data_IF_778247724328
#
_entry.id   IF_778247724328
#
_cell.length_a   1.000
_cell.length_b   1.000
_cell.length_c   1.000
_cell.angle_alpha   90.00
_cell.angle_beta   90.00
_cell.angle_gamma   90.00
#
_symmetry.space_group_name_H-M   'P 1'
#
loop_
_entity.id
_entity.type
_entity.pdbx_description
1 polymer ?
#
# COMPACT_ATOMS: atom_id res chain seq x y z
N UNK A 1 2.18 5.54 31.30
CA UNK A 1 1.98 6.16 29.82
C UNK A 1 3.22 6.72 29.46
N UNK A 2 4.67 6.07 29.55
CA UNK A 2 5.66 6.57 29.23
C UNK A 2 6.54 5.22 28.53
N UNK A 3 6.27 4.25 28.32
CA UNK A 3 6.86 2.83 27.58
C UNK A 3 6.16 2.64 26.17
N UNK A 4 5.03 3.31 25.51
CA UNK A 4 4.50 2.89 23.97
C UNK A 4 5.39 3.77 23.08
N UNK A 5 6.19 4.61 23.35
CA UNK A 5 6.88 5.61 22.58
C UNK A 5 8.57 5.00 22.57
N UNK A 6 8.99 4.21 23.60
CA UNK A 6 10.24 3.55 23.44
C UNK A 6 10.15 2.05 22.45
N UNK A 7 9.17 1.74 21.92
CA UNK A 7 8.82 0.67 21.19
C UNK A 7 9.11 0.75 19.93
N UNK A 8 8.67 2.40 19.59
CA UNK A 8 8.63 2.97 18.10
C UNK A 8 10.24 3.53 17.89
N UNK A 9 10.82 4.26 19.13
CA UNK A 9 12.60 4.41 18.76
C UNK A 9 13.36 3.21 18.41
N UNK A 10 13.35 1.94 19.25
CA UNK A 10 14.07 0.78 18.94
C UNK A 10 13.82 -0.14 17.46
N UNK A 11 12.51 0.05 17.02
CA UNK A 11 12.46 -0.50 15.58
C UNK A 11 12.96 0.50 14.64
N UNK A 12 12.70 1.94 14.84
CA UNK A 12 13.91 2.57 13.74
C UNK A 12 15.26 2.40 14.07
N UNK A 13 16.03 1.98 15.28
CA UNK A 13 17.54 1.89 15.43
C UNK A 13 17.93 0.57 14.90
N UNK A 14 17.07 -0.24 14.81
CA UNK A 14 16.83 -1.95 13.98
C UNK A 14 17.13 -1.87 12.93
N UNK A 15 16.65 -1.28 12.02
CA UNK A 15 16.89 -0.75 10.87
C UNK A 15 17.83 -0.13 10.20
N UNK A 16 18.79 0.77 10.87
CA UNK A 16 20.10 1.21 10.66
C UNK A 16 21.26 0.12 10.64
N UNK A 17 21.36 -0.83 11.36
CA UNK A 17 21.76 -2.09 11.46
C UNK A 17 21.60 -2.93 10.30
N UNK A 18 21.07 -3.17 9.82
CA UNK A 18 20.89 -4.05 8.63
C UNK A 18 21.43 -3.29 7.22
N UNK A 19 21.53 -1.93 7.21
CA UNK A 19 21.96 -1.67 5.93
C UNK A 19 23.06 -0.95 5.88
N UNK A 20 24.05 -1.69 6.50
CA UNK A 20 25.78 -1.50 6.00
C UNK A 20 26.43 -2.86 6.08
N UNK A 21 25.35 -3.84 4.74
CA UNK A 21 26.78 -4.57 4.16
C UNK A 21 27.58 -4.36 3.01
N UNK A 22 28.67 -3.65 3.11
CA UNK A 22 30.08 -3.50 1.61
C UNK A 22 29.23 -3.93 -0.01
N UNK A 23 29.24 -2.98 -0.58
CA UNK A 23 29.64 -3.23 -1.80
C UNK A 23 30.75 -3.59 -2.54
N UNK A 24 30.75 -4.88 -2.73
CA UNK A 24 31.61 -5.80 -3.19
C UNK A 24 31.40 -5.87 -4.90
N UNK A 25 31.68 -5.51 -5.89
CA UNK A 25 31.95 -5.55 -7.46
C UNK A 25 31.43 -7.19 -7.20
N UNK A 26 30.82 -7.94 -8.23
CA UNK A 26 30.56 -8.67 -9.54
C UNK A 26 29.28 -9.10 -9.69
N UNK A 27 28.81 -8.83 -10.84
CA UNK A 27 27.76 -10.15 -11.45
C UNK A 27 26.40 -10.07 -11.73
N UNK A 28 25.47 -9.07 -11.88
CA UNK A 28 23.89 -9.60 -11.63
C UNK A 28 23.66 -9.80 -10.53
N UNK A 29 23.91 -9.31 -9.58
CA UNK A 29 23.04 -8.92 -8.16
C UNK A 29 21.89 -8.83 -8.29
N UNK A 30 20.70 -9.52 -7.96
CA UNK A 30 19.06 -9.51 -7.73
C UNK A 30 19.04 -8.16 -7.07
N UNK A 31 19.02 -7.35 -7.19
CA UNK A 31 19.18 -5.37 -6.60
C UNK A 31 17.27 -6.12 -5.92
N UNK A 32 16.92 -6.13 -4.87
CA UNK A 32 16.23 -6.28 -3.79
C UNK A 32 16.03 -4.09 -3.55
N UNK A 33 14.58 -3.73 -3.88
CA UNK A 33 14.35 -2.53 -3.69
C UNK A 33 13.54 -2.89 -2.16
N UNK A 34 13.40 -2.01 -1.45
CA UNK A 34 12.73 -2.16 -0.05
C UNK A 34 12.11 -0.72 0.14
N UNK A 35 11.26 -0.37 0.87
CA UNK A 35 9.96 0.45 1.14
C UNK A 35 9.26 0.50 2.12
N UNK A 36 8.81 1.43 2.89
CA UNK A 36 8.24 2.03 3.75
C UNK A 36 7.25 2.53 2.97
N UNK A 37 5.83 2.56 3.59
CA UNK A 37 4.67 3.60 3.14
C UNK A 37 4.24 3.28 4.62
N UNK A 38 3.65 4.80 5.22
CA UNK A 38 2.49 4.66 5.84
C UNK A 38 1.19 5.69 5.69
N UNK A 39 0.48 5.26 6.02
CA UNK A 39 -1.05 6.28 6.33
C UNK A 39 -1.59 6.59 7.32
N UNK A 40 -2.18 7.43 7.37
CA UNK A 40 -2.66 8.30 8.74
C UNK A 40 -4.28 8.58 8.40
N UNK A 41 -5.10 8.09 9.03
CA UNK A 41 -6.09 8.19 8.29
C UNK A 41 -6.81 9.18 9.55
N UNK A 42 -8.15 9.99 8.94
CA UNK A 42 -8.70 10.93 9.77
C UNK A 42 -9.93 10.64 9.55
N UNK A 43 -10.65 9.85 9.85
CA UNK A 43 -12.24 9.87 9.71
C UNK A 43 -12.98 10.51 10.65
N UNK A 44 -13.95 11.47 10.20
CA UNK A 44 -14.57 12.09 11.20
C UNK A 44 -15.43 11.50 12.43
N UNK A 45 -15.69 11.56 13.55
CA UNK A 45 -16.39 10.76 14.25
C UNK A 45 -15.79 9.71 14.83
N UNK A 46 -14.46 8.33 13.82
CA UNK A 46 -13.86 7.85 14.06
C UNK A 46 -12.74 8.05 15.02
N UNK A 47 -11.70 6.67 15.51
CA UNK A 47 -10.60 6.50 16.02
C UNK A 47 -9.43 6.93 14.64
N UNK A 48 -8.69 7.99 15.04
CA UNK A 48 -7.29 7.83 14.28
C UNK A 48 -6.79 6.47 14.21
N UNK A 49 -6.26 6.63 12.97
CA UNK A 49 -5.14 5.34 12.84
C UNK A 49 -3.65 5.00 11.79
N UNK A 50 -2.94 4.47 11.89
CA UNK A 50 -1.88 4.21 11.28
C UNK A 50 -1.76 2.68 9.84
N UNK A 51 -1.75 2.82 8.66
CA UNK A 51 -1.45 1.81 8.22
C UNK A 51 -0.30 1.82 7.72
N UNK A 52 0.89 1.44 8.58
CA UNK A 52 1.99 1.03 7.56
C UNK A 52 2.15 -0.17 7.11
N UNK A 53 2.76 -0.29 5.63
CA UNK A 53 3.36 -1.12 4.78
C UNK A 53 4.70 -0.98 4.58
N UNK A 54 5.50 -1.90 4.28
CA UNK A 54 6.47 -2.11 4.19
C UNK A 54 6.90 -3.04 2.44
N UNK A 55 7.27 -2.79 1.74
CA UNK A 55 7.31 -3.85 0.74
C UNK A 55 8.72 -3.94 0.34
N UNK A 56 9.51 -5.21 -0.12
CA UNK A 56 11.00 -5.64 -0.32
C UNK A 56 10.10 -6.19 -2.22
N UNK A 57 10.71 -5.46 -2.84
CA UNK A 57 10.78 -5.59 -5.10
C UNK A 57 11.81 -6.37 -5.20
N UNK A 58 11.76 -7.53 -5.48
CA UNK A 58 13.04 -8.25 -6.45
C UNK A 58 12.53 -8.10 -7.76
N UNK A 59 13.77 -8.36 -8.64
CA UNK A 59 13.23 -8.53 -10.35
C UNK A 59 12.02 -9.13 -10.33
N UNK A 60 11.30 -10.43 -10.39
CA UNK A 60 10.27 -10.97 -10.36
C UNK A 60 9.22 -11.47 -8.82
N UNK A 61 9.95 -11.18 -8.18
CA UNK A 61 9.03 -11.30 -6.61
C UNK A 61 9.08 -10.10 -5.71
N UNK A 62 7.93 -9.86 -5.07
CA UNK A 62 7.48 -9.09 -4.06
C UNK A 62 7.13 -9.88 -3.19
N UNK A 63 7.16 -8.74 -1.93
CA UNK A 63 7.02 -9.40 -0.45
C UNK A 63 6.22 -8.00 0.37
N UNK A 64 5.55 -8.29 0.67
CA UNK A 64 4.52 -6.91 1.83
C UNK A 64 4.65 -7.67 3.38
N UNK A 65 4.60 -6.58 4.12
CA UNK A 65 4.31 -6.82 5.10
C UNK A 65 3.11 -5.66 5.32
N UNK A 66 1.73 -5.92 6.13
CA UNK A 66 0.93 -5.07 6.10
C UNK A 66 0.28 -5.03 7.39
N UNK A 67 -0.13 -3.68 8.06
CA UNK A 67 -0.61 -3.52 9.23
C UNK A 67 -2.01 -2.48 9.70
N UNK A 68 -2.76 -3.20 9.89
CA UNK A 68 -4.30 -2.25 10.12
C UNK A 68 -5.12 -2.16 8.60
N UNK A 69 -4.30 -2.78 6.99
CA UNK A 69 -4.70 -2.55 5.81
C UNK A 69 -6.26 -3.02 5.20
N UNK A 70 -6.31 -4.69 5.98
CA UNK A 70 -7.66 -5.44 5.64
C UNK A 70 -8.81 -5.38 6.56
N UNK A 71 -8.19 -4.69 7.90
CA UNK A 71 -9.09 -4.77 9.09
C UNK A 71 -8.01 -4.35 10.26
N UNK A 72 -8.67 -3.64 10.94
CA UNK A 72 -7.89 -2.93 12.25
C UNK A 72 -7.84 -4.15 13.05
N UNK A 73 -6.21 -3.93 13.92
CA UNK A 73 -5.98 -4.84 14.42
C UNK A 73 -4.87 -5.73 14.06
N UNK A 74 -5.09 -5.90 12.88
CA UNK A 74 -5.05 -6.90 11.61
C UNK A 74 -3.41 -7.05 10.98
N UNK A 75 -2.82 -7.73 10.88
CA UNK A 75 -1.21 -7.88 10.11
C UNK A 75 -1.71 -9.01 9.05
N UNK A 76 -0.99 -8.46 8.40
CA UNK A 76 -1.10 -9.59 6.65
C UNK A 76 0.70 -8.98 6.18
N UNK A 77 0.82 -10.84 5.41
CA UNK A 77 2.07 -10.94 4.95
C UNK A 77 1.54 -11.25 3.44
N UNK A 78 1.96 -10.42 2.53
CA UNK A 78 1.56 -11.31 1.18
C UNK A 78 2.99 -11.20 0.21
N UNK A 79 2.82 -12.34 -0.96
CA UNK A 79 3.81 -12.20 -1.77
C UNK A 79 3.34 -12.82 -2.64
N UNK A 80 4.15 -11.83 -4.12
CA UNK A 80 3.72 -11.70 -5.24
C UNK A 80 4.51 -11.84 -6.34
N UNK A 81 4.29 -12.40 -7.71
CA UNK A 81 4.96 -12.40 -8.97
C UNK A 81 4.65 -11.19 -9.82
N UNK A 82 5.90 -10.82 -10.18
CA UNK A 82 5.94 -9.22 -11.04
C UNK A 82 6.02 -9.76 -12.68
N UNK A 83 4.80 -9.69 -13.54
CA UNK A 83 5.48 -9.74 -14.75
C UNK A 83 5.92 -8.29 -15.37
N UNK A 84 6.67 -8.09 -15.92
CA UNK A 84 7.07 -7.10 -16.46
C UNK A 84 6.89 -6.65 -17.70
N UNK A 85 6.39 -6.13 -18.76
CA UNK A 85 6.13 -5.84 -20.03
C UNK A 85 5.73 -4.76 -20.98
N UNK A 86 6.22 -4.32 -22.06
CA UNK A 86 5.72 -3.20 -22.72
C UNK A 86 7.12 -2.16 -23.27
N UNK A 87 7.15 -1.88 -23.74
CA UNK A 87 8.37 -1.08 -24.58
C UNK A 87 7.98 0.84 -24.61
N UNK A 88 6.83 1.33 -24.89
CA UNK A 88 6.55 2.42 -24.71
C UNK A 88 5.62 3.11 -23.68
N UNK A 89 4.75 2.30 -23.29
CA UNK A 89 4.12 1.95 -22.16
C UNK A 89 3.98 0.77 -21.24
N UNK A 90 4.44 0.84 -20.44
CA UNK A 90 5.05 0.01 -19.12
C UNK A 90 3.63 -0.58 -17.96
N UNK A 91 4.36 -1.62 -17.89
CA UNK A 91 2.95 -2.68 -17.67
C UNK A 91 3.59 -3.30 -16.53
N UNK A 92 3.30 -3.44 -15.14
CA UNK A 92 3.35 -4.80 -13.99
C UNK A 92 2.41 -5.34 -13.71
N UNK A 93 2.15 -6.24 -13.67
CA UNK A 93 1.28 -7.36 -13.30
C UNK A 93 1.76 -8.09 -12.12
N UNK A 94 1.18 -8.28 -10.97
CA UNK A 94 1.33 -8.42 -9.88
C UNK A 94 0.01 -9.81 -8.93
N UNK A 95 -0.23 -11.14 -9.76
CA UNK A 95 -0.61 -11.68 -8.62
C UNK A 95 0.10 -11.85 -7.81
N UNK A 96 -1.09 -11.61 -6.45
CA UNK A 96 -0.27 -12.27 -5.17
C UNK A 96 -0.79 -13.24 -4.21
N UNK A 97 -0.94 -13.44 -3.39
CA UNK A 97 -1.57 -14.08 -2.23
C UNK A 97 -0.85 -14.02 -0.57
N UNK A 98 -2.03 -13.86 0.46
CA UNK A 98 -1.04 -13.11 1.13
C UNK A 98 -2.07 -13.93 2.13
N UNK A 99 -1.31 -14.38 4.13
CA UNK A 99 -2.14 -14.44 4.96
C UNK A 99 -2.58 -13.45 6.12
N UNK A 100 -3.58 -13.48 6.65
CA UNK A 100 -4.08 -12.42 7.25
C UNK A 100 -4.29 -12.60 8.92
N UNK A 101 -4.14 -11.57 9.65
CA UNK A 101 -4.02 -12.31 11.45
C UNK A 101 -4.23 -11.40 11.81
N UNK A 102 -4.87 -11.50 13.46
CA UNK A 102 -5.00 -10.06 14.45
C UNK A 102 -7.37 -10.71 14.20
N UNK A 103 -7.56 -9.30 13.82
CA UNK A 103 -9.19 -9.28 14.33
C UNK A 103 -9.93 -9.92 12.97
N UNK A 104 -9.02 -9.82 11.91
CA UNK A 104 -9.81 -11.05 10.31
C UNK A 104 -8.46 -11.86 10.56
N UNK A 105 -8.82 -13.00 10.45
CA UNK A 105 -7.74 -14.22 10.20
C UNK A 105 -8.42 -15.09 9.30
N UNK A 106 -7.74 -14.89 8.01
CA UNK A 106 -8.01 -15.62 7.06
C UNK A 106 -7.04 -15.85 5.46
N UNK A 107 -6.81 -16.07 5.05
CA UNK A 107 -6.24 -15.68 3.47
C UNK A 107 -6.38 -14.79 2.40
N UNK A 108 -5.80 -14.29 1.67
CA UNK A 108 -6.28 -13.24 0.38
C UNK A 108 -5.41 -13.59 -1.24
N UNK A 109 -6.23 -13.92 -2.00
CA UNK A 109 -5.72 -14.22 -3.16
C UNK A 109 -5.72 -12.49 -3.67
N UNK A 110 -5.02 -11.93 -4.45
CA UNK A 110 -5.00 -10.42 -4.65
C UNK A 110 -4.17 -10.31 -6.19
N UNK A 111 -4.07 -9.15 -6.66
CA UNK A 111 -4.27 -8.81 -7.92
C UNK A 111 -3.64 -7.23 -7.67
N UNK A 112 -2.08 -6.91 -8.01
CA UNK A 112 -1.64 -5.68 -8.43
C UNK A 112 -1.38 -5.29 -9.82
N UNK A 113 -1.76 -4.09 -10.38
CA UNK A 113 -1.61 -3.88 -11.71
C UNK A 113 -1.00 -2.40 -11.61
N UNK A 114 0.20 -1.95 -12.18
CA UNK A 114 0.58 -1.05 -12.61
C UNK A 114 0.58 -0.52 -13.87
N UNK A 115 0.20 0.84 -14.33
CA UNK A 115 0.35 0.82 -15.79
C UNK A 115 0.99 2.66 -16.02
N UNK A 116 2.27 2.28 -17.03
CA UNK A 116 2.97 4.10 -16.59
C UNK A 116 3.38 4.47 -18.17
N UNK A 117 2.52 5.50 -19.10
CA UNK A 117 2.89 5.86 -20.08
C UNK A 117 2.96 7.85 -20.25
N UNK A 118 4.27 7.91 -20.56
CA UNK A 118 4.70 9.34 -20.41
C UNK A 118 4.95 10.03 -18.70
N UNK A 119 3.44 11.02 -18.71
CA UNK A 119 3.14 11.70 -17.41
C UNK A 119 2.45 11.04 -16.51
N UNK A 120 1.50 10.35 -17.21
CA UNK A 120 0.25 9.42 -16.53
C UNK A 120 0.89 8.05 -15.74
N UNK A 121 0.07 7.65 -15.20
CA UNK A 121 0.30 6.49 -14.45
C UNK A 121 -0.97 5.92 -14.03
N UNK A 122 -1.16 4.52 -13.34
CA UNK A 122 -2.44 3.78 -13.05
C UNK A 122 -1.60 2.84 -12.42
N UNK A 123 -2.48 2.79 -10.86
CA UNK A 123 -2.34 1.81 -9.87
C UNK A 123 -3.71 0.87 -9.49
N UNK A 124 -3.75 0.10 -9.70
CA UNK A 124 -4.72 -0.80 -9.23
C UNK A 124 -4.47 -1.92 -8.39
N UNK A 125 -4.96 -2.31 -7.33
CA UNK A 125 -4.66 -3.34 -6.15
C UNK A 125 -6.41 -3.97 -5.91
N UNK A 126 -6.45 -5.14 -6.20
CA UNK A 126 -7.21 -5.90 -5.61
C UNK A 126 -7.57 -7.00 -4.86
N UNK A 127 -7.88 -7.66 -3.94
CA UNK A 127 -8.20 -8.75 -3.20
C UNK A 127 -9.17 -9.40 -2.54
N UNK A 128 -9.04 -10.26 -2.65
CA UNK A 128 -10.86 -11.21 -1.80
C UNK A 128 -9.96 -12.40 -0.97
N UNK A 129 -11.06 -11.47 0.62
CA UNK A 129 -10.54 -12.18 1.72
C UNK A 129 -11.08 -13.02 1.81
N UNK A 130 -10.63 -14.69 2.12
CA UNK A 130 -11.71 -15.44 2.55
C UNK A 130 -11.18 -15.82 4.62
N UNK A 131 -12.20 -15.43 5.29
CA UNK A 131 -12.23 -15.81 6.88
C UNK A 131 -12.66 -16.57 7.02
N UNK A 132 -11.64 -17.65 8.03
CA UNK A 132 -11.15 -18.67 8.16
C UNK A 132 -12.36 -18.72 9.52
N UNK A 133 -13.10 -17.84 9.95
CA UNK A 133 -14.09 -18.01 11.10
C UNK A 133 -15.42 -17.94 10.42
N UNK A 134 -15.71 -17.23 9.28
CA UNK A 134 -16.93 -17.14 8.91
C UNK A 134 -17.20 -16.52 7.44
N UNK A 135 -17.80 -17.20 6.66
CA UNK A 135 -18.41 -16.99 5.35
C UNK A 135 -18.76 -15.49 5.43
N UNK A 136 -19.60 -14.77 6.02
CA UNK A 136 -20.10 -13.77 6.10
C UNK A 136 -19.20 -12.14 6.58
N UNK A 137 -18.20 -12.94 6.61
CA UNK A 137 -17.00 -12.10 7.08
C UNK A 137 -15.59 -12.10 5.59
N UNK A 138 -16.35 -12.73 4.62
CA UNK A 138 -15.25 -12.38 3.43
C UNK A 138 -15.56 -11.29 2.62
N UNK A 139 -14.52 -10.74 2.25
CA UNK A 139 -14.46 -9.27 1.94
C UNK A 139 -14.26 -9.28 0.19
N UNK A 140 -14.55 -8.26 -0.29
CA UNK A 140 -13.71 -8.17 -1.63
C UNK A 140 -13.23 -6.38 -1.67
N UNK A 141 -12.19 -6.01 -1.85
CA UNK A 141 -11.68 -4.82 -1.90
C UNK A 141 -11.04 -4.88 -3.07
N UNK A 142 -11.00 -3.43 -3.47
CA UNK A 142 -10.35 -2.80 -4.47
C UNK A 142 -10.00 -0.99 -4.77
N UNK A 143 -8.62 -1.18 -4.46
CA UNK A 143 -8.39 -0.10 -4.73
C UNK A 143 -7.51 0.68 -5.85
N UNK A 144 -8.09 2.11 -6.24
CA UNK A 144 -7.61 2.50 -7.87
C UNK A 144 -6.80 3.85 -7.93
N UNK A 145 -5.95 4.04 -8.60
CA UNK A 145 -5.60 5.57 -8.74
C UNK A 145 -5.10 6.00 -10.11
N UNK A 146 -5.35 6.60 -10.99
CA UNK A 146 -5.26 7.80 -12.44
C UNK A 146 -4.63 8.79 -11.80
N UNK A 147 -3.44 8.84 -11.94
CA UNK A 147 -2.11 9.71 -11.84
C UNK A 147 -1.82 10.63 -13.36
N UNK A 148 -1.62 12.12 -13.07
CA UNK A 148 -0.66 12.71 -13.45
C UNK A 148 0.56 13.49 -12.56
N UNK A 149 1.72 13.24 -13.80
CA UNK A 149 2.84 14.30 -12.77
C UNK A 149 3.03 15.24 -13.76
N UNK A 150 3.02 16.26 -13.36
CA UNK A 150 3.26 17.48 -14.71
C UNK A 150 4.61 17.90 -14.33
N UNK A 151 5.58 17.35 -13.43
CA UNK A 151 6.81 17.66 -12.92
C UNK A 151 7.38 16.42 -12.08
N UNK A 152 8.41 16.14 -12.26
CA UNK A 152 9.02 14.51 -10.89
C UNK A 152 8.60 14.79 -10.14
N UNK A 153 8.72 15.86 -9.19
CA UNK A 153 8.68 16.36 -8.12
C UNK A 153 7.06 16.19 -7.28
N UNK A 154 5.96 16.36 -8.71
CA UNK A 154 4.61 16.11 -7.93
C UNK A 154 3.82 15.36 -9.26
N UNK A 155 2.93 14.32 -8.38
CA UNK A 155 2.05 13.63 -8.91
C UNK A 155 0.33 13.65 -8.11
N UNK A 156 -0.55 14.33 -8.87
CA UNK A 156 -2.22 14.22 -8.38
C UNK A 156 -2.95 12.98 -9.53
N UNK A 157 -3.79 13.18 -8.84
CA UNK A 157 -4.53 12.27 -9.66
C UNK A 157 -6.02 12.33 -9.08
N UNK A 158 -7.06 11.24 -9.14
CA UNK A 158 -8.01 10.64 -8.97
C UNK A 158 -8.05 9.21 -8.48
N UNK A 159 -8.81 8.74 -7.41
CA UNK A 159 -8.69 7.45 -7.15
C UNK A 159 -10.29 6.99 -6.85
N UNK A 160 -10.25 5.88 -6.20
CA UNK A 160 -11.41 5.05 -6.22
C UNK A 160 -11.11 4.10 -5.28
N UNK A 161 -12.01 3.60 -4.17
CA UNK A 161 -11.85 2.40 -2.98
C UNK A 161 -13.25 1.33 -3.27
N UNK A 162 -13.00 0.52 -3.15
CA UNK A 162 -14.67 -0.47 -3.31
C UNK A 162 -14.37 -1.54 -2.31
N UNK A 163 -14.94 -1.80 -1.23
CA UNK A 163 -15.67 -2.36 -0.40
C UNK A 163 -16.53 -3.61 -0.86
N UNK A 164 -16.70 -5.05 -0.86
CA UNK A 164 -17.76 -5.20 -0.48
C UNK A 164 -17.60 -6.47 0.35
N UNK A 165 -18.34 -6.50 1.60
CA UNK A 165 -18.71 -7.74 2.15
C UNK A 165 -19.36 -8.72 1.97
N UNK A 166 -19.68 -9.52 2.54
CA UNK A 166 -20.35 -11.08 1.69
C UNK A 166 -21.94 -10.67 2.01
N UNK A 167 -22.77 -10.71 0.82
CA UNK A 167 -24.17 -10.53 0.91
C UNK A 167 -24.53 -8.92 0.89
N UNK A 168 -24.00 -7.90 1.36
CA UNK A 168 -24.02 -6.79 1.51
C UNK A 168 -23.66 -5.78 -0.19
N UNK A 169 -24.63 -4.33 0.03
CA UNK A 169 -24.30 -3.30 -0.65
C UNK A 169 -22.48 -3.56 -0.88
N UNK A 170 -22.33 -2.67 -2.12
CA UNK A 170 -20.85 -2.57 -2.60
C UNK A 170 -21.19 -0.48 -1.48
N UNK A 171 -19.99 -0.71 -0.76
CA UNK A 171 -19.45 1.02 -0.85
C UNK A 171 -18.51 1.42 -2.14
N UNK A 172 -18.85 2.55 -2.41
CA UNK A 172 -17.83 3.24 -3.46
C UNK A 172 -17.19 4.35 -2.66
N UNK A 173 -16.09 4.77 -2.70
CA UNK A 173 -15.58 6.06 -2.21
C UNK A 173 -14.80 6.59 -3.23
N UNK A 174 -14.63 7.69 -3.83
CA UNK A 174 -14.14 8.28 -4.54
C UNK A 174 -12.89 9.52 -3.95
N UNK A 175 -11.90 9.76 -4.50
CA UNK A 175 -11.62 10.79 -4.29
C UNK A 175 -10.21 11.48 -5.41
N UNK A 176 -9.61 12.74 -4.58
CA UNK A 176 -8.79 13.11 -5.11
C UNK A 176 -7.17 12.99 -4.23
N UNK A 177 -6.28 13.04 -4.96
CA UNK A 177 -4.98 12.72 -4.37
C UNK A 177 -3.49 14.01 -4.70
N UNK A 178 -2.82 14.29 -3.91
CA UNK A 178 -1.44 14.66 -4.61
C UNK A 178 -0.31 14.19 -3.31
N UNK A 179 0.44 14.34 -4.38
CA UNK A 179 2.12 13.64 -3.79
C UNK A 179 2.83 14.47 -3.93
N UNK A 180 4.35 14.69 -3.03
CA UNK A 180 5.67 15.67 -3.78
C UNK A 180 6.34 14.44 -2.95
N UNK A 181 7.88 14.58 -4.20
CA UNK A 181 8.52 13.43 -4.05
C UNK A 181 9.75 14.48 -3.58
N UNK A 182 10.29 14.30 -2.64
CA UNK A 182 11.61 14.76 -2.66
C UNK A 182 12.92 13.78 -1.97
N UNK A 183 13.73 13.82 -2.48
CA UNK A 183 15.17 12.76 -2.12
C UNK A 183 14.08 11.15 -2.72
N UNK A 184 14.46 10.29 -1.15
CA UNK A 184 13.92 9.28 -1.43
C UNK A 184 12.81 9.06 -0.47
N UNK A 185 12.24 10.51 -0.06
CA UNK A 185 10.84 10.69 0.48
C UNK A 185 9.94 11.02 -0.67
N UNK A 186 8.53 10.54 0.47
CA UNK A 186 7.07 11.16 -0.61
C UNK A 186 6.67 11.01 0.45
N UNK A 187 5.77 12.39 0.77
CA UNK A 187 4.37 12.59 1.22
C UNK A 187 3.19 12.83 0.27
N UNK A 188 1.70 12.90 1.01
CA UNK A 188 0.81 12.64 0.31
C UNK A 188 -0.09 13.08 1.32
N UNK A 189 -1.04 13.20 -0.04
CA UNK A 189 -2.79 13.60 0.89
C UNK A 189 -3.90 13.30 -0.07
N UNK A 190 -4.67 12.83 0.78
CA UNK A 190 -6.02 11.50 -0.13
C UNK A 190 -7.16 12.26 0.48
N UNK A 191 -8.19 12.75 -0.56
CA UNK A 191 -9.52 13.78 0.16
C UNK A 191 -10.47 12.55 -0.50
N UNK A 192 -10.99 11.59 0.01
CA UNK A 192 -12.21 11.20 -0.27
C UNK A 192 -13.06 11.30 -0.37
N UNK A 193 -14.80 11.12 -0.96
CA UNK A 193 -15.90 11.42 -0.87
C UNK A 193 -15.88 13.03 -0.79
N UNK A 194 -15.17 14.26 -1.35
CA UNK A 194 -15.59 15.34 -1.41
C UNK A 194 -16.90 16.10 -1.45
N UNK A 195 -17.03 16.80 -0.77
CA UNK A 195 -18.38 17.55 -0.59
C UNK A 195 -19.58 16.71 -0.40
N UNK A 196 -19.12 15.23 0.92
CA UNK A 196 -20.15 14.56 1.17
C UNK A 196 -19.60 14.23 2.94
N UNK A 197 -21.46 13.90 3.22
CA UNK A 197 -20.98 13.96 4.73
C UNK A 197 -20.43 12.78 5.29
N UNK A 198 -19.98 11.35 4.52
CA UNK A 198 -18.94 10.91 4.95
C UNK A 198 -17.22 11.03 4.30
N UNK A 199 -16.76 12.45 4.17
CA UNK A 199 -15.43 12.75 3.74
C UNK A 199 -14.65 12.32 4.80
N UNK A 200 -13.31 11.83 3.97
CA UNK A 200 -12.27 11.30 5.37
C UNK A 200 -10.84 12.37 4.35
N UNK A 201 -9.73 12.18 5.04
CA UNK A 201 -8.58 12.60 4.77
C UNK A 201 -7.38 11.51 5.36
N UNK A 202 -6.94 10.91 4.22
CA UNK A 202 -5.41 10.45 4.74
C UNK A 202 -4.22 10.98 4.56
N UNK A 203 -3.28 10.85 4.91
CA UNK A 203 -2.15 11.72 5.17
C UNK A 203 -1.17 10.54 4.94
N UNK A 204 -0.21 11.03 4.06
CA UNK A 204 0.71 9.64 3.44
C UNK A 204 2.48 10.22 3.81
N UNK A 205 3.24 9.00 4.20
CA UNK A 205 4.59 9.00 4.14
C UNK A 205 5.49 8.15 3.88
N UNK A 206 6.35 7.69 2.68
CA UNK A 206 7.02 7.01 1.77
C UNK A 206 8.47 7.41 1.91
N UNK A 207 9.77 6.25 2.67
CA UNK A 207 10.36 6.50 2.19
C UNK A 207 11.10 4.50 1.17
N UNK A 208 12.18 5.18 0.15
CA UNK A 208 12.28 4.18 -0.42
C UNK A 208 14.13 3.73 0.16
N UNK A 209 14.76 2.96 0.04
CA UNK A 209 16.05 2.22 0.81
C UNK A 209 16.90 1.93 -0.06
#
# INVERSE_FOLDING_TARGET
>A
MRNKYLLLLLVFVSVKLFAQETITDSTDSKKWNFSAWTEYFIIPGEEDFFNPTFYARGKSLQFEGRYNYEDRNTASIFTGWRFKFGKGAKFVIVPMAGIIFGNTDGIAPGLEIEASYKKFDLYSESEHVFDFSSKENNFFYMYSELAFSPIDAIRTGIMTQRTKVYETDRELQRGIFGEYYFGRFRVGAFYFNPFADDNFLIASLSVDF
#
